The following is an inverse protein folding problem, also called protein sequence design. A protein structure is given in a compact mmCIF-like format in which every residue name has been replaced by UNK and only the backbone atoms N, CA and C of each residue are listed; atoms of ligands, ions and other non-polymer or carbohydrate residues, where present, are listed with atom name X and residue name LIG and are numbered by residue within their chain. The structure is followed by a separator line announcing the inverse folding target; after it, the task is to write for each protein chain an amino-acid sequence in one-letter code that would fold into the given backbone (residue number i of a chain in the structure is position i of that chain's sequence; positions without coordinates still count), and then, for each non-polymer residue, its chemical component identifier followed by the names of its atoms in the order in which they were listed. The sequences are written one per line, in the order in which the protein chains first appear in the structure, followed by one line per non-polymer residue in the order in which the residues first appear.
data_IF_241862402414
#
_entry.id   IF_241862402414
#
_cell.length_a   1.000
_cell.length_b   1.000
_cell.length_c   1.000
_cell.angle_alpha   90.00
_cell.angle_beta   90.00
_cell.angle_gamma   90.00
#
_symmetry.space_group_name_H-M   'P 1'
#
loop_
_entity.id
_entity.type
_entity.pdbx_description
1 polymer ?
#
# COMPACT_ATOMS: atom_id res chain seq x y z
N UNK A 1 22.77 5.36 -18.25
CA UNK A 1 23.51 5.25 -17.42
C UNK A 1 24.10 6.41 -16.65
N UNK A 2 24.33 6.71 -15.79
CA UNK A 2 24.96 7.57 -15.19
C UNK A 2 26.42 7.34 -15.02
N UNK A 3 26.62 7.96 -16.09
CA UNK A 3 28.70 7.50 -15.73
C UNK A 3 29.15 7.57 -14.63
N UNK A 4 30.19 6.61 -15.13
CA UNK A 4 30.75 6.13 -13.57
C UNK A 4 31.62 7.61 -12.80
N UNK A 5 32.22 8.88 -13.55
CA UNK A 5 32.67 9.62 -13.73
C UNK A 5 31.32 10.82 -13.17
N UNK A 6 30.24 10.60 -13.21
CA UNK A 6 29.12 11.49 -13.11
C UNK A 6 28.58 10.98 -11.48
N UNK A 7 28.82 9.86 -10.96
CA UNK A 7 28.33 9.30 -10.14
C UNK A 7 30.26 9.41 -9.01
N UNK A 8 31.05 9.77 -9.35
CA UNK A 8 32.47 10.03 -8.57
C UNK A 8 32.84 11.43 -8.15
N UNK A 9 32.04 12.58 -9.29
CA UNK A 9 31.79 13.80 -9.13
C UNK A 9 30.40 14.15 -7.73
N UNK A 10 30.82 13.93 -6.62
CA UNK A 10 29.60 13.95 -5.62
C UNK A 10 29.94 15.37 -4.69
N UNK A 11 29.06 15.96 -4.85
CA UNK A 11 28.99 17.56 -4.18
C UNK A 11 29.18 17.64 -2.71
N UNK A 12 28.64 16.79 -2.37
CA UNK A 12 28.44 16.72 -1.11
C UNK A 12 30.25 16.53 -0.19
N UNK A 13 30.73 16.46 -0.91
CA UNK A 13 32.69 16.21 -0.87
C UNK A 13 33.38 17.56 -1.26
N UNK A 14 31.93 18.50 -1.18
CA UNK A 14 32.83 20.01 -1.26
C UNK A 14 32.76 20.39 0.27
N UNK A 15 33.51 21.02 0.91
CA UNK A 15 33.83 21.70 2.41
C UNK A 15 32.47 22.24 2.43
N UNK A 16 31.99 22.96 1.88
CA UNK A 16 30.96 23.99 2.00
C UNK A 16 29.30 23.63 2.15
N UNK A 17 29.15 22.25 1.71
CA UNK A 17 27.80 21.20 1.55
C UNK A 17 28.01 20.11 2.49
N UNK A 18 29.19 19.60 2.68
CA UNK A 18 29.22 18.36 3.49
C UNK A 18 28.41 18.52 5.12
N UNK A 19 29.10 19.65 5.84
CA UNK A 19 28.05 19.33 6.60
C UNK A 19 26.08 19.43 6.88
N UNK A 20 25.72 19.65 5.77
CA UNK A 20 24.11 19.71 5.92
C UNK A 20 23.82 18.66 5.23
N UNK A 21 24.73 18.00 3.92
CA UNK A 21 24.23 16.17 3.48
C UNK A 21 24.63 15.27 4.63
N UNK A 22 25.66 15.44 5.68
CA UNK A 22 25.97 14.61 6.68
C UNK A 22 24.49 14.63 7.85
N UNK A 23 23.62 15.81 7.82
CA UNK A 23 22.57 16.04 8.51
C UNK A 23 21.41 15.37 8.01
N UNK A 24 21.33 15.25 6.60
CA UNK A 24 20.24 14.36 5.99
C UNK A 24 20.41 12.97 6.19
N UNK A 25 21.79 12.92 5.77
CA UNK A 25 21.91 11.56 5.88
C UNK A 25 21.22 10.85 7.30
N UNK A 26 22.02 11.10 8.31
CA UNK A 26 21.47 10.89 9.56
C UNK A 26 20.66 10.90 9.55
N UNK A 27 19.51 11.94 9.29
CA UNK A 27 17.81 11.98 8.85
C UNK A 27 17.58 11.41 8.65
N UNK A 28 18.13 10.62 7.07
CA UNK A 28 17.13 9.00 7.01
C UNK A 28 17.98 7.85 7.07
N UNK A 29 18.85 7.80 8.48
CA UNK A 29 19.21 6.52 8.80
C UNK A 29 18.08 6.38 9.81
N UNK A 30 17.98 7.58 10.49
CA UNK A 30 17.19 7.13 11.87
C UNK A 30 15.71 7.36 11.38
N UNK A 31 14.74 7.83 10.73
CA UNK A 31 13.80 7.09 10.20
C UNK A 31 13.67 6.49 9.47
N UNK A 32 14.45 5.23 8.70
CA UNK A 32 14.60 4.28 8.39
C UNK A 32 14.77 3.33 9.09
N UNK A 33 15.46 3.32 10.27
CA UNK A 33 15.47 2.28 11.43
C UNK A 33 14.06 2.78 12.13
N UNK A 34 13.27 3.85 12.27
CA UNK A 34 12.04 3.97 13.24
C UNK A 34 10.76 3.45 12.24
N UNK A 35 11.39 3.35 11.01
CA UNK A 35 10.78 2.95 9.70
C UNK A 35 10.48 1.38 10.26
N UNK A 36 11.49 0.94 9.86
CA UNK A 36 11.68 -0.87 10.71
C UNK A 36 10.56 -1.06 11.71
N UNK A 37 11.32 -0.46 12.76
CA UNK A 37 10.44 -0.72 14.05
C UNK A 37 9.03 -0.52 14.22
N UNK A 38 8.89 0.96 13.09
CA UNK A 38 6.90 0.83 12.86
C UNK A 38 6.21 -0.87 12.31
N UNK A 39 7.59 -1.13 11.35
CA UNK A 39 6.62 -2.31 10.20
C UNK A 39 7.07 -3.28 11.33
N UNK A 40 7.90 -3.67 12.13
CA UNK A 40 7.79 -5.15 13.40
C UNK A 40 6.47 -4.56 14.03
N UNK A 41 5.99 -3.87 14.90
CA UNK A 41 4.97 -3.02 15.70
C UNK A 41 3.56 -3.72 14.85
N UNK A 42 3.32 -3.21 13.34
CA UNK A 42 2.43 -3.83 12.70
C UNK A 42 2.39 -4.62 12.42
N UNK A 43 3.61 -5.33 12.23
CA UNK A 43 3.73 -6.87 11.54
C UNK A 43 2.68 -7.81 12.78
N UNK A 44 3.65 -7.47 14.24
CA UNK A 44 3.26 -8.24 15.76
C UNK A 44 1.14 -7.50 15.54
N UNK A 45 1.07 -6.41 15.09
CA UNK A 45 -0.40 -6.64 15.40
C UNK A 45 -1.38 -7.27 14.35
N UNK A 46 -0.92 -6.84 12.67
CA UNK A 46 -1.46 -7.81 11.90
C UNK A 46 -1.43 -9.05 12.38
N UNK A 47 -0.43 -9.90 12.71
CA UNK A 47 -0.31 -11.33 13.25
C UNK A 47 -1.63 -11.75 14.10
N UNK A 48 -1.92 -10.83 15.66
CA UNK A 48 -2.63 -11.27 16.16
C UNK A 48 -4.06 -11.40 16.35
N UNK A 49 -4.40 -10.19 14.96
CA UNK A 49 -6.03 -9.77 13.96
C UNK A 49 -6.32 -10.66 12.98
N UNK A 50 -4.80 -11.58 12.84
CA UNK A 50 -5.16 -12.74 11.43
C UNK A 50 -5.54 -11.92 10.50
N UNK A 51 -5.03 -10.48 9.94
CA UNK A 51 -4.94 -9.53 8.77
C UNK A 51 -4.39 -10.39 7.49
N UNK A 52 -5.45 -11.60 7.24
CA UNK A 52 -4.65 -12.46 6.31
C UNK A 52 -6.02 -12.99 5.61
N UNK A 53 -7.08 -12.49 5.99
CA UNK A 53 -8.26 -12.93 5.07
C UNK A 53 -9.03 -12.80 4.01
N UNK A 54 -8.68 -11.83 3.02
CA UNK A 54 -8.90 -11.24 2.09
C UNK A 54 -7.55 -11.28 1.02
N UNK A 55 -8.05 -10.86 -0.25
CA UNK A 55 -6.77 -10.67 -1.63
C UNK A 55 -6.00 -9.18 -1.39
N UNK A 56 -6.96 -8.34 -0.91
CA UNK A 56 -6.42 -6.93 -0.31
C UNK A 56 -5.31 -7.25 0.40
N UNK A 57 -5.93 -7.83 1.18
CA UNK A 57 -5.04 -7.80 3.03
C UNK A 57 -3.74 -8.51 2.36
N UNK A 58 -4.07 -9.49 1.49
CA UNK A 58 -2.30 -10.56 1.22
C UNK A 58 -1.39 -9.43 0.66
N UNK A 59 -2.28 -8.74 -0.90
CA UNK A 59 -1.54 -7.76 -1.68
C UNK A 59 -0.98 -6.77 -0.78
N UNK A 60 -1.60 -6.05 0.28
CA UNK A 60 -1.12 -5.24 0.87
C UNK A 60 0.26 -5.56 1.86
N UNK A 61 -0.16 -6.55 2.30
CA UNK A 61 0.83 -7.24 3.26
C UNK A 61 2.53 -7.40 2.05
N UNK A 62 2.26 -7.93 1.42
CA UNK A 62 3.65 -8.37 0.37
C UNK A 62 4.11 -6.90 0.20
N UNK A 63 3.32 -6.06 -0.38
CA UNK A 63 3.95 -4.70 -0.46
C UNK A 63 4.49 -3.70 0.33
N UNK A 64 3.79 -4.34 1.38
CA UNK A 64 4.93 -3.65 2.86
C UNK A 64 5.77 -4.23 3.41
N UNK A 65 6.26 -5.62 2.76
CA UNK A 65 7.09 -6.84 3.64
C UNK A 65 8.45 -6.54 2.69
N UNK A 66 7.93 -5.44 1.54
CA UNK A 66 9.49 -4.75 0.84
C UNK A 66 10.35 -3.23 1.52
N UNK A 67 8.86 -2.76 2.33
CA UNK A 67 9.83 -1.70 3.07
C UNK A 67 11.02 -2.06 4.01
N UNK A 68 10.72 -2.93 4.84
CA UNK A 68 12.32 -3.12 5.61
C UNK A 68 13.40 -3.87 5.10
N UNK A 69 13.17 -4.41 3.76
CA UNK A 69 14.47 -4.60 2.44
C UNK A 69 14.69 -3.52 2.20
N UNK A 70 13.97 -2.43 1.92
CA UNK A 70 14.06 -1.01 1.34
C UNK A 70 14.74 -0.45 2.33
N UNK A 71 14.36 -0.02 3.26
CA UNK A 71 14.86 0.36 4.25
C UNK A 71 16.11 -0.16 5.04
N UNK A 72 16.53 -1.15 5.05
CA UNK A 72 17.87 -1.92 5.27
C UNK A 72 19.26 -1.20 4.05
N UNK A 73 18.83 -1.06 2.85
CA UNK A 73 19.40 -1.06 1.70
C UNK A 73 20.20 0.90 2.20
N UNK A 74 18.82 1.99 2.09
CA UNK A 74 18.97 3.04 2.63
C UNK A 74 19.82 3.38 3.48
N UNK A 75 19.64 2.68 4.80
CA UNK A 75 20.59 2.62 6.07
C UNK A 75 22.11 2.37 5.42
N UNK A 76 22.28 1.00 4.93
CA UNK A 76 23.30 0.99 4.56
C UNK A 76 23.92 1.52 3.30
N UNK A 77 23.64 2.16 2.56
CA UNK A 77 23.81 3.23 1.81
C UNK A 77 24.46 4.60 2.34
N UNK A 78 23.79 4.94 3.01
CA UNK A 78 24.12 6.00 4.33
C UNK A 78 25.14 6.15 4.94
N UNK A 79 25.23 5.06 5.49
CA UNK A 79 26.61 4.47 6.37
C UNK A 79 27.76 4.51 5.51
N UNK A 80 27.79 3.98 4.46
CA UNK A 80 28.49 3.93 3.84
C UNK A 80 29.28 5.81 3.37
N UNK A 81 28.25 6.42 2.77
CA UNK A 81 28.53 7.53 2.46
C UNK A 81 29.10 7.85 3.86
N UNK A 82 28.51 8.19 4.86
CA UNK A 82 29.06 8.74 6.05
C UNK A 82 30.50 8.49 6.57
N UNK A 83 31.11 6.86 6.31
CA UNK A 83 32.24 6.58 6.68
C UNK A 83 33.05 6.73 5.46
N UNK A 84 32.66 7.31 4.81
CA UNK A 84 33.47 7.52 3.09
C UNK A 84 33.96 6.43 2.73
N UNK A 85 33.65 5.30 3.05
CA UNK A 85 34.32 4.02 2.36
C UNK A 85 33.61 3.72 1.16
N UNK A 86 32.80 4.05 0.77
CA UNK A 86 32.00 4.08 -0.62
C UNK A 86 33.34 3.88 -1.74
N UNK A 87 34.45 4.89 -1.33
CA UNK A 87 35.30 4.30 -2.76
C UNK A 87 36.26 2.96 -2.60
N UNK A 88 36.58 2.42 -1.66
CA UNK A 88 36.92 0.77 -1.82
C UNK A 88 35.94 -0.08 -2.89
N UNK A 89 34.95 0.10 -2.74
CA UNK A 89 34.04 -0.51 -2.64
C UNK A 89 33.47 -0.13 -4.69
N UNK A 90 33.86 0.94 -5.07
CA UNK A 90 33.29 1.76 -6.19
C UNK A 90 34.14 1.51 -7.64
N UNK A 91 35.96 0.78 -7.35
CA UNK A 91 36.72 0.99 -8.33
C UNK A 91 36.07 -0.68 -9.36
N UNK A 92 35.36 -1.14 -8.96
CA UNK A 92 34.71 -2.79 -9.54
C UNK A 92 33.24 -1.94 -10.28
N UNK A 93 33.26 -1.76 -11.74
CA UNK A 93 32.18 -1.24 -12.48
C UNK A 93 31.10 -2.64 -12.04
N UNK A 94 31.71 -3.60 -12.11
CA UNK A 94 30.28 -4.67 -12.17
C UNK A 94 29.62 -4.87 -10.47
N UNK A 95 30.42 -4.36 -9.24
CA UNK A 95 29.61 -4.40 -7.89
C UNK A 95 28.61 -3.18 -8.11
N UNK A 96 29.05 -2.06 -8.93
CA UNK A 96 28.07 -0.64 -8.50
C UNK A 96 26.82 -1.24 -9.33
N UNK A 97 27.42 -1.63 -10.64
CA UNK A 97 26.04 -2.07 -11.50
C UNK A 97 24.77 -3.07 -10.70
N UNK A 98 25.28 -3.91 -9.78
CA UNK A 98 24.64 -5.05 -9.34
C UNK A 98 23.50 -4.42 -8.26
N UNK A 99 24.44 -3.37 -7.28
CA UNK A 99 24.19 -2.38 -6.32
C UNK A 99 22.66 -2.20 -6.90
N UNK A 100 23.20 -0.95 -7.49
CA UNK A 100 22.21 -0.52 -8.22
C UNK A 100 20.68 -0.99 -8.69
N UNK A 101 20.82 -2.28 -9.51
CA UNK A 101 19.91 -2.83 -9.73
C UNK A 101 18.93 -3.49 -8.80
N UNK A 102 19.76 -4.17 -7.60
CA UNK A 102 19.27 -4.69 -6.63
C UNK A 102 18.17 -3.81 -5.76
N UNK A 103 18.83 -2.49 -5.45
CA UNK A 103 18.45 -1.53 -5.03
C UNK A 103 16.84 -0.43 -5.73
N UNK A 104 16.80 -0.69 -6.92
CA UNK A 104 15.49 -0.76 -7.97
C UNK A 104 14.90 -1.50 -7.78
N UNK A 105 14.72 -3.30 -7.98
CA UNK A 105 14.54 -4.01 -7.90
C UNK A 105 13.17 -4.19 -6.92
N UNK A 106 14.10 -3.45 -5.77
CA UNK A 106 13.53 -4.06 -4.44
C UNK A 106 13.05 -2.54 -3.68
N UNK A 107 13.36 -1.36 -4.41
CA UNK A 107 12.13 -0.14 -4.14
C UNK A 107 11.35 0.35 -4.87
N UNK A 108 11.29 -0.65 -6.40
CA UNK A 108 9.86 -0.57 -6.96
C UNK A 108 8.80 -1.44 -6.75
N UNK A 109 8.26 -2.11 -5.96
CA UNK A 109 7.44 -2.56 -5.85
C UNK A 109 6.50 -1.17 -4.93
N UNK A 110 6.43 -0.89 -4.24
CA UNK A 110 5.68 0.44 -3.74
C UNK A 110 5.24 1.30 -4.48
N UNK A 111 6.07 1.85 -5.83
CA UNK A 111 5.88 2.78 -6.40
C UNK A 111 4.46 2.04 -7.65
N UNK A 112 4.32 1.05 -7.80
CA UNK A 112 3.41 0.15 -8.31
C UNK A 112 2.00 -0.50 -7.84
N UNK A 113 1.89 0.36 -6.04
CA UNK A 113 1.18 -0.43 -5.07
C UNK A 113 -0.06 0.00 -5.46
N UNK A 114 -0.62 1.11 -6.59
CA UNK A 114 -1.82 2.12 -6.49
C UNK A 114 -2.24 1.04 -7.65
N UNK A 115 -1.37 0.39 -8.84
CA UNK A 115 -1.96 -0.37 -10.00
C UNK A 115 -2.15 -1.84 -9.25
N UNK A 116 -1.30 -2.14 -8.72
CA UNK A 116 -1.86 -3.97 -7.63
C UNK A 116 -3.03 -3.45 -7.27
N UNK A 117 -3.21 -2.45 -6.39
CA UNK A 117 -4.69 -2.41 -5.57
C UNK A 117 -5.88 -2.03 -6.70
N UNK A 118 -5.70 -1.60 -7.66
CA UNK A 118 -6.79 -0.72 -8.65
C UNK A 118 -7.15 -2.65 -9.07
N UNK A 119 -6.31 -3.20 -9.80
CA UNK A 119 -6.27 -4.38 -10.63
C UNK A 119 -7.25 -5.67 -9.45
N UNK A 120 -7.00 -5.28 -8.41
CA UNK A 120 -7.44 -6.30 -7.40
C UNK A 120 -8.66 -5.55 -7.12
N UNK A 121 -9.24 -4.59 -6.92
CA UNK A 121 -10.52 -4.06 -6.90
C UNK A 121 -11.17 -4.08 -8.04
N UNK A 122 -10.51 -4.29 -10.03
CA UNK A 122 -11.27 -4.71 -10.66
C UNK A 122 -11.63 -5.74 -10.65
N UNK A 123 -10.74 -6.96 -10.32
CA UNK A 123 -11.44 -8.12 -10.24
C UNK A 123 -12.47 -8.69 -8.97
N UNK A 124 -12.07 -8.13 -7.91
CA UNK A 124 -13.67 -7.73 -7.13
C UNK A 124 -14.77 -7.67 -7.84
N UNK A 125 -14.71 -6.52 -8.60
CA UNK A 125 -16.17 -6.29 -9.47
C UNK A 125 -16.74 -6.82 -10.37
N UNK A 126 -15.89 -7.93 -11.09
CA UNK A 126 -15.81 -8.72 -12.17
C UNK A 126 -16.43 -9.51 -11.74
N UNK A 127 -15.89 -10.13 -10.88
CA UNK A 127 -16.26 -11.21 -9.94
C UNK A 127 -17.30 -11.36 -8.50
N UNK A 128 -18.19 -10.20 -8.59
CA UNK A 128 -19.08 -9.93 -7.27
C UNK A 128 -19.98 -11.01 -6.95
N UNK A 129 -20.48 -12.05 -7.44
CA UNK A 129 -21.26 -12.81 -7.32
C UNK A 129 -20.89 -14.04 -6.55
N UNK A 130 -19.42 -14.37 -6.71
CA UNK A 130 -18.34 -15.33 -6.40
C UNK A 130 -17.30 -15.19 -5.65
N UNK A 131 -16.53 -13.81 -5.33
CA UNK A 131 -15.04 -13.39 -5.10
C UNK A 131 -14.89 -14.04 -3.90
N UNK A 132 -16.41 -14.01 -3.18
CA UNK A 132 -15.51 -14.33 -1.43
C UNK A 132 -15.86 -16.03 -1.21
N UNK A 133 -17.05 -16.52 -1.95
CA UNK A 133 -17.51 -18.01 -2.40
C UNK A 133 -16.20 -18.95 -2.71
N UNK A 134 -15.46 -18.31 -3.46
CA UNK A 134 -14.12 -19.11 -3.92
C UNK A 134 -13.34 -17.66 -3.44
N UNK A 135 -12.54 -18.20 -2.65
CA UNK A 135 -11.26 -17.88 -2.14
C UNK A 135 -10.22 -16.50 -3.18
N UNK A 136 -10.11 -17.45 -4.24
CA UNK A 136 -9.45 -17.21 -5.73
C UNK A 136 -7.92 -16.60 -5.16
N UNK A 137 -7.71 -16.96 -4.33
CA UNK A 137 -6.25 -16.31 -3.44
C UNK A 137 -4.80 -16.11 -4.76
N UNK A 138 -5.00 -17.09 -5.97
CA UNK A 138 -4.09 -17.27 -6.61
C UNK A 138 -3.99 -16.06 -7.82
N UNK A 139 -5.63 -15.06 -7.74
CA UNK A 139 -5.38 -13.61 -7.91
C UNK A 139 -4.83 -12.61 -7.57
N UNK A 140 -4.26 -12.63 -6.44
CA UNK A 140 -3.72 -11.65 -5.46
C UNK A 140 -2.48 -12.79 -5.99
N UNK A 141 -1.65 -13.71 -5.67
CA UNK A 141 -0.60 -14.15 -6.23
C UNK A 141 -0.22 -13.87 -7.28
N UNK A 142 -0.96 -13.69 -8.51
CA UNK A 142 -0.64 -13.43 -10.06
C UNK A 142 -0.29 -11.73 -10.16
N UNK A 143 -0.97 -11.23 -9.41
CA UNK A 143 -0.79 -9.73 -9.10
C UNK A 143 0.83 -9.34 -8.34
N UNK A 144 1.08 -10.24 -7.59
CA UNK A 144 2.57 -9.99 -6.75
C UNK A 144 3.60 -10.88 -7.72
N UNK A 145 3.41 -11.17 -8.10
CA UNK A 145 4.27 -12.02 -9.24
C UNK A 145 4.81 -11.11 -10.54
N UNK A 146 3.15 -10.39 -11.15
CA UNK A 146 3.82 -9.50 -12.07
C UNK A 146 4.55 -7.79 -11.46
N UNK A 147 3.63 -7.78 -10.65
CA UNK A 147 4.64 -6.69 -9.80
C UNK A 147 6.09 -6.73 -9.70
N UNK A 148 6.14 -7.86 -8.89
CA UNK A 148 7.65 -8.35 -9.02
C UNK A 148 8.51 -8.06 -10.03
N UNK A 149 8.26 -8.96 -11.15
CA UNK A 149 8.38 -9.03 -12.57
C UNK A 149 8.75 -7.33 -13.64
N UNK A 150 7.75 -6.25 -13.04
CA UNK A 150 7.64 -5.18 -13.34
C UNK A 150 8.67 -4.41 -12.86
N UNK A 151 8.79 -4.76 -11.30
CA UNK A 151 10.12 -4.29 -10.66
C UNK A 151 11.37 -4.56 -11.29
N UNK A 152 11.47 -5.64 -11.63
CA UNK A 152 12.88 -6.17 -12.10
C UNK A 152 13.17 -5.80 -13.66
N UNK A 153 12.21 -5.63 -14.24
CA UNK A 153 11.87 -5.12 -15.78
C UNK A 153 12.45 -3.21 -15.37
N UNK A 154 11.96 -2.82 -14.80
CA UNK A 154 12.20 -1.27 -14.17
C UNK A 154 13.97 -0.99 -13.54
N UNK A 155 14.27 -1.92 -13.34
CA UNK A 155 15.64 -2.61 -12.94
C UNK A 155 16.40 -2.75 -13.99
N UNK A 156 15.96 -3.22 -14.64
CA UNK A 156 16.76 -3.03 -15.93
C UNK A 156 16.98 -2.33 -17.02
N UNK A 157 15.49 -1.26 -17.12
CA UNK A 157 15.56 -0.09 -18.12
C UNK A 157 16.49 0.77 -17.19
N UNK A 158 16.76 1.07 -15.83
CA UNK A 158 17.39 2.11 -15.12
C UNK A 158 19.03 1.79 -15.35
N UNK A 159 19.75 0.78 -15.48
CA UNK A 159 20.64 0.07 -15.53
C UNK A 159 21.33 -0.22 -17.12
N UNK A 160 20.44 -0.59 -17.60
CA UNK A 160 21.05 -1.13 -19.10
C UNK A 160 20.43 -0.26 -20.25
N UNK A 161 19.59 0.38 -20.45
CA UNK A 161 19.09 0.91 -21.30
C UNK A 161 18.89 2.60 -21.27
N UNK A 162 18.51 3.25 -22.00
CA UNK A 162 18.55 4.69 -21.96
C UNK A 162 16.98 5.41 -21.95
N UNK A 163 16.18 4.41 -21.59
CA UNK A 163 14.79 4.47 -21.64
C UNK A 163 13.70 4.54 -20.68
N UNK A 164 14.67 5.30 -19.92
CA UNK A 164 14.22 6.22 -18.43
C UNK A 164 12.83 6.86 -18.48
N UNK A 165 13.13 8.16 -19.58
CA UNK A 165 12.00 8.91 -19.95
C UNK A 165 10.80 7.76 -20.78
N UNK A 166 10.95 7.06 -21.54
CA UNK A 166 9.58 6.63 -21.83
C UNK A 166 8.75 5.65 -20.52
N UNK A 167 10.13 4.77 -19.51
CA UNK A 167 9.21 4.24 -18.31
C UNK A 167 8.44 5.13 -17.15
N UNK A 168 9.44 6.70 -16.79
CA UNK A 168 8.27 7.82 -16.77
C UNK A 168 7.13 7.88 -17.39
N UNK A 169 7.01 8.62 -18.51
CA UNK A 169 5.81 8.57 -19.09
C UNK A 169 4.64 7.85 -19.22
N UNK A 170 5.37 5.70 -19.34
CA UNK A 170 4.51 5.12 -19.20
C UNK A 170 3.84 4.87 -17.45
N UNK A 171 4.64 5.39 -16.53
CA UNK A 171 3.98 5.02 -14.94
C UNK A 171 3.21 6.31 -14.76
N UNK A 172 3.57 7.44 -15.35
CA UNK A 172 2.61 8.76 -15.50
C UNK A 172 1.15 8.56 -15.80
N UNK A 173 1.34 7.63 -17.00
CA UNK A 173 -0.12 7.24 -17.35
C UNK A 173 -0.60 6.63 -16.83
N UNK A 174 -0.31 5.43 -16.50
CA UNK A 174 -0.48 4.50 -15.44
C UNK A 174 -1.43 4.74 -14.64
N UNK A 175 -0.75 5.61 -13.86
CA UNK A 175 -1.53 6.20 -12.55
C UNK A 175 -2.67 6.60 -12.78
N UNK A 176 -2.51 7.66 -13.78
CA UNK A 176 -4.13 8.58 -14.56
C UNK A 176 -5.09 7.40 -15.13
N UNK A 177 -4.65 6.41 -15.74
CA UNK A 177 -5.70 5.00 -15.92
C UNK A 177 -6.23 4.56 -14.84
N UNK A 178 -5.16 4.51 -14.14
CA UNK A 178 -5.95 3.53 -12.39
C UNK A 178 -7.05 4.34 -11.83
N UNK A 179 -6.71 5.74 -12.07
CA UNK A 179 -7.72 6.82 -11.29
C UNK A 179 -8.68 6.93 -11.92
N UNK A 180 -9.02 6.58 -13.27
CA UNK A 180 -9.90 6.94 -13.99
C UNK A 180 -10.69 5.41 -13.98
N UNK A 181 -9.97 4.08 -13.89
CA UNK A 181 -10.49 2.67 -13.82
C UNK A 181 -11.32 3.15 -12.10
N UNK A 182 -10.53 3.11 -11.74
CA UNK A 182 -11.08 3.85 -9.73
C UNK A 182 -12.04 4.41 -9.93
N UNK A 183 -12.61 5.43 -10.78
CA UNK A 183 -13.95 6.19 -10.81
C UNK A 183 -14.85 5.19 -11.39
N UNK A 184 -14.61 4.74 -12.21
CA UNK A 184 -15.12 3.74 -13.02
C UNK A 184 -15.82 2.43 -12.41
N UNK A 185 -14.77 1.71 -11.62
CA UNK A 185 -14.99 0.68 -10.43
C UNK A 185 -15.99 1.25 -9.82
N UNK A 186 -15.92 2.42 -9.29
CA UNK A 186 -16.80 3.12 -8.28
C UNK A 186 -18.45 3.19 -8.50
N UNK A 187 -18.45 3.82 -9.78
CA UNK A 187 -20.08 4.01 -10.34
C UNK A 187 -20.61 2.93 -10.57
N UNK A 188 -19.89 1.89 -11.10
CA UNK A 188 -20.63 0.36 -11.19
C UNK A 188 -20.65 -0.10 -9.83
N UNK A 189 -19.81 0.02 -8.85
CA UNK A 189 -20.53 -0.64 -7.47
C UNK A 189 -21.32 0.04 -6.43
N UNK A 190 -21.53 1.21 -6.96
CA UNK A 190 -22.67 2.24 -6.79
C UNK A 190 -24.15 1.70 -7.52
N UNK A 191 -24.34 1.77 -9.01
CA UNK A 191 -24.99 1.07 -9.29
C UNK A 191 -25.63 -0.19 -8.84
N UNK A 192 -24.69 -1.29 -8.63
CA UNK A 192 -25.23 -2.46 -7.80
C UNK A 192 -25.58 -2.54 -6.57
N UNK A 193 -25.25 -1.18 -5.66
CA UNK A 193 -25.51 -0.91 -4.38
C UNK A 193 -27.19 -0.53 -4.48
N UNK A 194 -27.71 0.27 -5.48
CA UNK A 194 -28.93 0.68 -5.47
C UNK A 194 -29.81 0.06 -6.31
N UNK A 195 -29.35 -0.63 -7.22
CA UNK A 195 -30.50 -1.52 -8.01
C UNK A 195 -30.92 -2.98 -7.73
N UNK A 196 -30.21 -3.30 -6.99
CA UNK A 196 -30.27 -4.95 -6.38
C UNK A 196 -30.20 -5.94 -5.28
N UNK A 197 -30.27 -4.56 -4.72
CA UNK A 197 -29.98 -4.38 -3.02
C UNK A 197 -31.32 -5.72 -2.10
N UNK A 198 -32.27 -6.09 -3.05
CA UNK A 198 -32.91 -7.50 -1.96
C UNK A 198 -32.58 -8.44 -3.07
N UNK A 199 -32.29 -8.81 -4.27
CA UNK A 199 -31.79 -10.09 -5.17
C UNK A 199 -30.29 -10.44 -4.48
N UNK A 200 -29.37 -9.89 -3.99
CA UNK A 200 -28.28 -10.15 -3.18
C UNK A 200 -28.13 -11.47 -2.43
N UNK A 201 -27.38 -11.96 -2.14
CA UNK A 201 -26.81 -12.72 -1.33
C UNK A 201 -25.82 -11.58 -0.03
N UNK A 202 -26.11 -12.25 1.24
CA UNK A 202 -24.54 -11.72 1.76
C UNK A 202 -23.37 -11.28 1.94
N UNK A 203 -23.16 -12.44 1.24
CA UNK A 203 -21.47 -12.27 0.30
C UNK A 203 -21.38 -11.34 -0.27
N UNK A 204 -22.25 -10.81 -1.07
CA UNK A 204 -22.25 -9.80 -2.71
C UNK A 204 -22.56 -8.68 -1.88
N UNK A 205 -23.67 -8.22 -0.84
CA UNK A 205 -23.44 -7.32 -0.17
C UNK A 205 -22.73 -6.54 0.32
N UNK A 206 -22.04 -7.49 1.02
CA UNK A 206 -20.57 -7.16 1.86
C UNK A 206 -19.60 -6.75 0.57
N UNK A 207 -19.42 -7.91 -0.35
CA UNK A 207 -18.53 -7.35 -1.22
C UNK A 207 -18.54 -5.87 -2.04
N UNK A 208 -19.76 -5.64 -2.64
CA UNK A 208 -19.79 -4.22 -3.04
C UNK A 208 -19.79 -2.87 -2.18
N UNK A 209 -20.26 -3.30 -0.50
CA UNK A 209 -20.01 -2.39 0.65
C UNK A 209 -18.48 -2.58 0.86
N UNK A 210 -17.63 -3.24 0.91
CA UNK A 210 -16.34 -3.23 0.57
C UNK A 210 -15.90 -2.74 -0.23
N UNK A 211 -15.60 -2.68 -1.82
CA UNK A 211 -15.60 -2.26 -3.33
C UNK A 211 -15.86 -0.48 -3.01
N UNK A 212 -16.89 -0.09 -2.42
CA UNK A 212 -17.44 1.08 -1.83
C UNK A 212 -17.01 1.91 -0.71
N UNK A 213 -16.33 1.22 0.26
CA UNK A 213 -15.51 1.80 1.06
C UNK A 213 -14.31 1.83 0.94
N UNK A 214 -13.61 1.09 0.20
CA UNK A 214 -11.99 1.08 -0.41
C UNK A 214 -12.03 2.35 -1.23
N UNK A 215 -13.22 2.55 -2.05
CA UNK A 215 -12.82 3.46 -2.96
C UNK A 215 -12.80 4.85 -2.29
N UNK A 216 -13.64 5.04 -1.55
CA UNK A 216 -14.50 6.07 -0.65
C UNK A 216 -12.72 6.57 0.19
N UNK A 217 -12.10 5.45 0.56
CA UNK A 217 -10.87 5.22 1.67
C UNK A 217 -9.81 5.90 0.06
N UNK A 218 -9.61 5.10 -1.09
CA UNK A 218 -9.00 6.06 -1.77
C UNK A 218 -8.99 7.24 -2.22
N UNK A 219 -10.00 7.74 -2.43
CA UNK A 219 -10.27 8.89 -2.82
C UNK A 219 -9.90 10.03 -2.08
N UNK A 220 -9.80 9.60 -0.55
CA UNK A 220 -9.33 10.78 0.26
C UNK A 220 -7.73 10.59 0.71
N UNK A 221 -6.99 9.33 0.64
CA UNK A 221 -5.58 8.96 0.80
C UNK A 221 -5.47 8.21 -0.87
N UNK A 222 -5.15 8.54 -1.70
CA UNK A 222 -4.90 8.13 -3.20
C UNK A 222 -3.57 9.53 -3.48
N UNK A 223 -4.28 10.55 -2.88
CA UNK A 223 -3.50 11.93 -2.95
C UNK A 223 -1.75 11.04 -2.81
N UNK A 224 -1.59 10.33 -1.49
CA UNK A 224 -0.63 10.11 -1.10
C UNK A 224 0.27 9.15 -1.46
N UNK A 225 -0.86 8.12 -1.94
CA UNK A 225 -0.46 6.72 -2.96
C UNK A 225 0.12 7.23 -4.34
N UNK A 226 -0.27 8.46 -4.54
CA UNK A 226 0.30 8.66 -6.03
C UNK A 226 1.21 10.26 -5.55
N UNK A 227 0.99 11.54 -4.94
CA UNK A 227 1.84 11.71 -4.65
C UNK A 227 3.66 11.51 -4.80
N UNK A 228 3.54 10.75 -3.80
CA UNK A 228 5.11 9.96 -3.12
C UNK A 228 5.88 8.78 -4.41
N UNK A 229 5.02 8.39 -5.15
CA UNK A 229 5.28 7.69 -6.10
C UNK A 229 5.89 8.86 -7.81
N UNK A 230 5.05 9.61 -7.41
CA UNK A 230 5.09 10.57 -8.50
C UNK A 230 6.46 11.24 -8.52
N UNK A 231 6.54 11.95 -7.13
CA UNK A 231 7.72 12.40 -7.04
C UNK A 231 9.20 11.97 -7.02
N UNK A 232 9.31 10.49 -6.61
CA UNK A 232 9.64 9.46 -6.88
C UNK A 232 10.21 9.59 -8.26
N UNK A 233 9.25 9.06 -9.16
CA UNK A 233 9.61 9.02 -10.22
C UNK A 233 10.00 10.23 -11.22
N UNK A 234 9.43 11.03 -10.95
CA UNK A 234 10.35 12.87 -11.42
C UNK A 234 11.04 13.13 -10.87
N UNK A 235 11.99 12.49 -9.56
CA UNK A 235 13.18 12.72 -9.27
C UNK A 235 14.32 12.33 -9.65
N UNK A 236 13.68 10.96 -10.08
CA UNK A 236 14.72 9.80 -10.55
C UNK A 236 14.98 10.00 -12.20
N UNK A 237 14.05 10.66 -13.01
CA UNK A 237 14.36 11.53 -14.16
C UNK A 237 14.81 12.33 -14.22
N UNK A 238 14.84 13.69 -13.36
CA UNK A 238 15.55 14.82 -13.63
C UNK A 238 17.07 14.09 -12.76
N UNK A 239 17.46 13.44 -11.93
CA UNK A 239 18.64 12.92 -11.85
C UNK A 239 19.25 12.36 -12.73
N UNK A 240 18.96 11.49 -13.77
CA UNK A 240 19.72 10.69 -14.77
C UNK A 240 20.03 12.09 -15.93
N UNK A 241 19.50 13.05 -16.23
CA UNK A 241 19.67 13.94 -17.26
C UNK A 241 20.14 15.34 -16.87
N UNK A 242 20.05 15.34 -15.28
CA UNK A 242 21.06 16.65 -14.66
C UNK A 242 22.47 16.74 -14.51
N UNK A 243 23.33 17.17 -15.22
CA UNK A 243 24.41 17.25 -15.21
C UNK A 243 25.20 18.08 -14.26
N UNK A 244 24.43 18.89 -13.22
CA UNK A 244 24.83 19.35 -11.92
C UNK A 244 25.14 18.35 -10.69
N UNK A 245 26.35 18.26 -10.35
CA UNK A 245 26.69 17.23 -9.15
C UNK A 245 25.58 17.91 -7.84
N UNK A 246 25.62 19.20 -7.14
CA UNK A 246 24.97 19.48 -6.40
C UNK A 246 23.17 19.18 -6.25
N UNK A 247 22.90 19.34 -7.46
CA UNK A 247 21.29 19.52 -7.90
C UNK A 247 21.00 17.49 -8.18
N UNK A 248 21.64 16.68 -8.31
CA UNK A 248 21.34 15.85 -7.97
C UNK A 248 21.48 14.71 -6.92
N UNK A 249 22.88 15.70 -5.90
CA UNK A 249 22.57 15.39 -4.54
C UNK A 249 21.34 15.36 -3.79
N UNK A 250 21.16 16.93 -3.91
CA UNK A 250 19.60 17.15 -3.27
C UNK A 250 18.56 16.47 -3.95
N UNK A 251 18.21 16.19 -5.06
CA UNK A 251 17.36 15.16 -5.32
C UNK A 251 17.29 13.72 -5.01
N UNK A 252 18.51 13.32 -5.11
CA UNK A 252 18.88 11.81 -4.25
C UNK A 252 18.37 11.95 -2.59
N UNK A 253 18.74 12.80 -1.91
CA UNK A 253 17.99 13.35 -1.05
C UNK A 253 16.35 13.57 -0.71
N UNK A 254 15.97 14.03 -1.64
CA UNK A 254 14.14 14.04 -1.90
C UNK A 254 13.35 13.16 -2.44
N UNK A 255 14.26 12.27 -2.88
CA UNK A 255 13.66 11.09 -3.36
C UNK A 255 13.98 9.70 -2.30
N UNK A 256 14.80 9.84 -1.32
CA UNK A 256 14.98 9.15 -0.35
C UNK A 256 14.42 9.64 0.97
N UNK A 257 13.98 10.66 1.27
CA UNK A 257 12.91 11.25 2.06
C UNK A 257 11.71 10.85 1.44
N UNK A 258 10.94 11.07 0.59
CA UNK A 258 9.83 10.92 -0.53
C UNK A 258 9.49 9.85 -0.34
N UNK A 259 10.53 8.67 -0.31
CA UNK A 259 10.17 7.06 -0.49
C UNK A 259 10.28 6.33 1.21
N UNK A 260 10.88 7.04 1.67
CA UNK A 260 10.93 6.76 3.27
C UNK A 260 9.44 6.96 3.79
N UNK A 261 8.54 8.10 3.87
CA UNK A 261 7.39 8.75 3.83
C UNK A 261 6.46 8.00 3.01
N UNK A 262 6.91 7.81 2.03
CA UNK A 262 5.57 6.38 1.36
C UNK A 262 5.45 5.31 2.26
N UNK A 263 7.14 4.63 2.16
CA UNK A 263 7.16 3.71 3.30
C UNK A 263 6.08 3.60 5.04
N UNK A 264 6.20 4.57 5.48
CA UNK A 264 5.35 4.85 6.61
C UNK A 264 4.02 4.98 6.96
N UNK A 265 3.23 6.05 5.40
CA UNK A 265 2.14 6.60 5.91
C UNK A 265 1.68 5.95 4.65
N UNK A 266 2.02 5.34 3.86
CA UNK A 266 1.07 4.19 2.72
C UNK A 266 0.60 2.90 3.87
N UNK A 267 1.05 2.38 4.71
CA UNK A 267 0.48 1.28 5.90
C UNK A 267 -0.36 1.43 6.87
N UNK A 268 0.37 2.80 7.08
CA UNK A 268 -0.30 3.59 7.98
C UNK A 268 -1.79 3.35 7.84
N UNK A 269 -1.87 4.29 6.59
CA UNK A 269 -3.16 4.84 6.19
C UNK A 269 -4.15 3.52 5.88
N UNK A 270 -3.48 2.36 5.53
CA UNK A 270 -4.30 1.09 5.04
C UNK A 270 -4.76 0.25 6.11
N UNK A 271 -4.20 0.27 7.48
CA UNK A 271 -4.02 -0.69 8.94
C UNK A 271 -5.28 0.61 9.45
N UNK A 272 -4.78 2.04 9.41
CA UNK A 272 -6.11 2.70 10.11
C UNK A 272 -7.39 2.46 9.08
N UNK A 273 -8.09 1.73 8.02
CA UNK A 273 -9.04 1.50 7.81
C UNK A 273 -9.76 0.11 8.19
N UNK A 274 -8.60 -0.93 9.02
CA UNK A 274 -9.04 -1.99 9.55
C UNK A 274 -9.64 -1.82 10.64
N UNK A 275 -10.95 -2.01 11.07
CA UNK A 275 -11.76 -1.41 12.28
C UNK A 275 -11.13 -2.89 13.59
N UNK A 276 -10.58 -4.47 12.85
CA UNK A 276 -9.78 -5.35 13.85
C UNK A 276 -8.82 -4.53 14.41
N UNK A 277 -7.75 -3.98 13.56
CA UNK A 277 -6.51 -3.78 13.80
C UNK A 277 -6.73 -1.90 14.78
N UNK A 278 -7.52 -1.57 14.24
CA UNK A 278 -8.13 -0.22 15.18
C UNK A 278 -8.15 -0.67 16.85
N UNK A 279 -8.90 -1.76 17.39
CA UNK A 279 -9.66 -2.00 18.02
C UNK A 279 -8.16 -2.89 18.92
N UNK A 280 -7.18 -3.73 18.16
CA UNK A 280 -6.55 -4.49 18.68
C UNK A 280 -5.06 -3.40 19.27
N UNK A 281 -5.29 -1.87 18.40
CA UNK A 281 -4.15 -0.82 18.76
C UNK A 281 -4.47 0.08 19.87
N UNK A 282 -6.05 -0.18 20.02
CA UNK A 282 -6.17 0.95 21.13
C UNK A 282 -6.41 -0.05 22.58
N UNK A 283 -6.18 -1.32 22.29
CA UNK A 283 -6.27 -2.04 23.51
C UNK A 283 -4.77 -2.38 24.09
N UNK A 284 -4.12 -2.11 23.11
CA UNK A 284 -2.42 -2.16 23.34
C UNK A 284 -2.03 -0.93 23.76
N UNK A 285 -3.44 0.66 23.39
CA UNK A 285 -3.02 1.79 23.94
C UNK A 285 -3.57 1.70 25.74
N UNK A 286 -4.22 1.19 25.40
CA UNK A 286 -5.65 1.07 27.07
C UNK A 286 -4.38 0.40 28.67
N UNK A 287 -3.88 -0.97 27.62
CA UNK A 287 -2.42 -1.28 28.33
C UNK A 287 -1.45 -1.03 28.87
N UNK A 288 -0.78 -0.33 27.89
CA UNK A 288 0.46 0.75 28.08
C UNK A 288 -0.02 2.08 28.86
N UNK A 289 -1.37 2.13 29.05
CA UNK A 289 -1.82 3.74 30.25
C UNK A 289 -1.61 4.67 28.83
N UNK A 290 -1.89 4.77 27.65
CA UNK A 290 -1.35 5.55 27.09
C UNK A 290 -2.75 6.48 26.62
N UNK A 291 -3.77 5.39 26.75
CA UNK A 291 -5.06 5.59 26.38
C UNK A 291 -5.62 5.91 28.09
N UNK A 292 -6.21 6.44 28.36
CA UNK A 292 -7.68 6.16 29.36
C UNK A 292 -8.20 4.95 29.11
N UNK A 293 -8.79 3.64 29.52
CA UNK A 293 -9.35 2.85 29.41
C UNK A 293 -10.85 3.98 29.47
N UNK A 294 -11.54 3.92 28.15
CA UNK A 294 -12.85 4.57 28.21
C UNK A 294 -13.94 3.50 29.07
N UNK A 295 -14.22 3.74 30.73
CA UNK A 295 -14.79 3.19 31.71
C UNK A 295 -15.56 2.66 30.43
N UNK A 296 -15.90 1.49 30.80
CA UNK A 296 -16.95 0.50 30.22
C UNK A 296 -18.19 1.41 29.98
N UNK A 297 -18.43 1.28 28.34
CA UNK A 297 -19.63 2.04 27.97
C UNK A 297 -20.83 0.62 28.30
N UNK A 298 -21.18 0.74 29.85
CA UNK A 298 -22.53 0.39 30.04
C UNK A 298 -23.55 1.01 29.25
N UNK A 299 -23.69 -0.47 28.65
CA UNK A 299 -24.99 -0.78 27.30
C UNK A 299 -25.72 0.17 27.83
N UNK A 300 -25.84 1.30 27.62
CA UNK A 300 -27.01 2.49 27.45
C UNK A 300 -27.42 2.75 26.18
N UNK A 301 -28.24 2.22 25.94
CA UNK A 301 -29.04 2.17 24.39
C UNK A 301 -28.84 3.05 23.96
N UNK A 302 -27.98 4.26 23.56
CA UNK A 302 -27.69 4.77 22.59
C UNK A 302 -27.79 4.21 21.47
N UNK A 303 -28.55 3.85 20.89
CA UNK A 303 -29.15 3.50 19.46
C UNK A 303 -28.01 3.58 18.87
N UNK A 304 -26.62 2.94 18.65
CA UNK A 304 -26.12 3.18 17.29
C UNK A 304 -26.80 3.00 16.18
N UNK A 305 -27.36 4.14 15.39
CA UNK A 305 -28.28 4.17 14.63
C UNK A 305 -27.22 4.04 13.39
N UNK A 306 -27.75 2.49 13.18
CA UNK A 306 -26.67 1.88 11.88
C UNK A 306 -26.50 2.57 10.84
N UNK A 307 -25.54 2.93 10.64
CA UNK A 307 -25.11 3.69 9.33
C UNK A 307 -25.16 2.81 8.02
N UNK A 308 -25.83 3.25 6.72
CA UNK A 308 -25.39 2.50 5.63
C UNK A 308 -23.85 2.41 5.01
N UNK A 309 -23.59 1.79 4.01
CA UNK A 309 -22.14 1.98 3.05
C UNK A 309 -22.08 3.44 3.35
N UNK A 310 -22.68 4.49 3.24
CA UNK A 310 -22.74 5.85 2.58
C UNK A 310 -22.28 6.70 3.86
N UNK A 311 -22.76 5.97 4.88
CA UNK A 311 -22.65 6.77 6.36
C UNK A 311 -24.14 7.59 7.08
N UNK A 312 -24.84 7.36 5.58
CA UNK A 312 -26.67 7.47 6.42
C UNK A 312 -27.18 6.76 7.29
N UNK A 313 -27.78 7.12 8.16
CA UNK A 313 -28.85 6.77 8.79
C UNK A 313 -29.60 5.78 8.40
N UNK A 314 -29.38 4.35 8.69
CA UNK A 314 -30.69 3.42 8.38
C UNK A 314 -31.78 3.82 9.74
N UNK A 315 -32.68 4.18 8.52
CA UNK A 315 -34.15 4.07 9.36
C UNK A 315 -34.52 2.71 9.65
N UNK A 316 -34.33 2.31 11.29
CA UNK A 316 -34.95 0.60 11.64
C UNK A 316 -36.52 0.61 12.16
N UNK A 317 -36.92 -0.09 11.31
CA UNK A 317 -38.59 -0.91 11.51
C UNK A 317 -37.94 -1.87 11.81
N UNK A 318 -37.73 -2.08 13.35
CA UNK A 318 -36.94 -3.31 14.04
C UNK A 318 -37.60 -4.75 13.66
N UNK A 319 -39.03 -4.37 13.86
CA UNK A 319 -40.09 -5.92 13.47
C UNK A 319 -39.80 -6.56 11.84
N UNK A 320 -39.52 -5.70 10.95
CA UNK A 320 -39.81 -6.31 9.82
C UNK A 320 -38.32 -6.71 9.71
N UNK A 321 -36.81 -6.49 10.37
CA UNK A 321 -35.87 -6.87 9.61
C UNK A 321 -35.50 -8.29 10.36
N UNK A 322 -35.94 -8.29 11.61
CA UNK A 322 -35.91 -9.24 12.44
C UNK A 322 -36.40 -10.60 11.93
N UNK A 323 -37.76 -10.63 11.27
CA UNK A 323 -38.52 -11.15 10.55
C UNK A 323 -37.78 -11.51 9.03
N UNK A 324 -37.11 -10.71 8.56
CA UNK A 324 -36.50 -10.46 7.52
C UNK A 324 -35.00 -12.23 7.17
N UNK A 325 -34.24 -11.38 8.73
CA UNK A 325 -33.34 -12.32 8.85
C UNK A 325 -33.66 -13.85 9.65
N UNK A 326 -34.24 -13.94 10.30
CA UNK A 326 -34.86 -15.35 10.41
C UNK A 326 -35.71 -16.33 9.62
N UNK A 327 -36.50 -15.39 8.51
CA UNK A 327 -36.88 -16.07 7.20
C UNK A 327 -35.86 -16.38 6.29
N UNK A 328 -34.65 -15.70 6.28
CA UNK A 328 -33.27 -16.04 5.38
C UNK A 328 -32.38 -16.85 5.74
N UNK A 329 -32.15 -17.42 7.28
CA UNK A 329 -31.97 -18.01 8.13
C UNK A 329 -32.89 -19.64 8.33
N UNK A 330 -33.91 -19.44 8.01
CA UNK A 330 -35.28 -20.68 7.76
C UNK A 330 -34.84 -21.33 6.09
N UNK A 331 -35.29 -19.94 5.20
CA UNK A 331 -35.04 -20.70 3.83
C UNK A 331 -33.45 -21.53 3.66
N UNK A 332 -32.69 -20.69 4.07
CA UNK A 332 -31.26 -21.91 4.08
C UNK A 332 -31.16 -23.13 4.67
N UNK A 333 -31.64 -22.89 5.80
CA UNK A 333 -31.54 -24.03 6.59
C UNK A 333 -32.42 -25.09 5.69
N UNK A 334 -33.76 -24.89 5.45
CA UNK A 334 -34.50 -25.59 4.46
C UNK A 334 -33.92 -26.10 3.15
N UNK A 335 -33.05 -25.02 2.51
CA UNK A 335 -32.13 -25.75 1.13
C UNK A 335 -31.22 -26.69 1.65
N UNK A 336 -30.81 -26.50 3.25
CA UNK A 336 -30.05 -27.45 3.55
C UNK A 336 -30.35 -28.85 3.81
N UNK A 337 -31.50 -28.82 4.42
CA UNK A 337 -32.03 -30.15 4.51
C UNK A 337 -32.97 -31.00 2.92
N UNK A 338 -33.10 -30.00 2.07
CA UNK A 338 -33.64 -30.51 0.77
C UNK A 338 -32.50 -31.20 0.36
N UNK A 339 -31.56 -31.03 0.66
CA UNK A 339 -29.74 -31.73 -0.33
C UNK A 339 -30.33 -32.80 0.23
N UNK A 340 -30.33 -33.14 1.58
CA UNK A 340 -29.88 -34.28 2.50
C UNK A 340 -31.01 -34.97 2.45
N UNK A 341 -32.17 -34.68 2.25
CA UNK A 341 -33.15 -35.75 1.92
C UNK A 341 -33.12 -36.32 0.39
N UNK A 342 -32.10 -36.09 -0.60
CA UNK A 342 -32.08 -36.44 -1.97
C UNK A 342 -30.95 -37.13 -2.40
N UNK A 343 -30.60 -38.41 -0.92
CA UNK A 343 -29.99 -39.05 -0.82
C UNK A 343 -30.25 -40.48 -0.92
#
# INVERSE_FOLDING_TARGET
MLSIEQFNERAFRNNEFYIYFLAFFLIIIVLNCASMLYYFFNLFITFRVKYYKTNLQILHQAIYSTCPFSSIILITEKTFDILGKNQNFLSDSSFFMYKQYIRTAIMCPPLFALTAIMLERVFATCFIKDYEKKRRHYVAFIIILLMIFISMLTAFIFNSTNLIFVYVATHLLLNIICYIISIVTYRINRKYYHNNKQDYSLGTRFQIAENIKVYKFFSHYLFVLAFFPITCTICALIIHYDSSPLHREILFVVFDLSFTLLCILAPYLILKTSEPWQNDLNQIFVKVGIRKSSKIQIVHERSKTLKNTFGEQMEFETSQHSDMYFNQLQKSWNHELTKVVRV
#
